data_IF_930773566710
#
_entry.id   IF_930773566710
#
_cell.length_a   1.000
_cell.length_b   1.000
_cell.length_c   1.000
_cell.angle_alpha   90.00
_cell.angle_beta   90.00
_cell.angle_gamma   90.00
#
_symmetry.space_group_name_H-M   'P 1'
#
loop_
_entity.id
_entity.type
_entity.pdbx_description
1 polymer ?
#
# COMPACT_ATOMS: atom_id res chain seq x y z
N UNK A 1 -10.90 -32.67 -39.00
CA UNK A 1 -12.27 -31.80 -38.01
C UNK A 1 -11.97 -31.19 -37.26
N UNK A 2 -12.21 -29.66 -37.26
CA UNK A 2 -11.93 -28.70 -36.52
C UNK A 2 -12.28 -28.75 -35.13
N UNK A 3 -11.70 -28.18 -33.70
CA UNK A 3 -11.92 -27.88 -32.87
C UNK A 3 -10.90 -27.33 -32.52
N UNK A 4 -11.86 -25.70 -31.99
CA UNK A 4 -11.16 -24.71 -31.41
C UNK A 4 -10.28 -25.05 -29.66
N UNK A 5 -9.06 -24.13 -29.68
CA UNK A 5 -8.44 -23.64 -28.84
C UNK A 5 -8.83 -22.58 -28.71
N UNK A 6 -9.86 -22.47 -27.42
CA UNK A 6 -10.18 -21.04 -26.68
C UNK A 6 -8.94 -20.45 -25.64
N UNK A 7 -8.73 -19.53 -26.01
CA UNK A 7 -7.52 -19.17 -25.60
C UNK A 7 -7.49 -19.14 -24.18
N UNK A 8 -5.69 -19.54 -23.32
CA UNK A 8 -5.60 -18.69 -22.39
C UNK A 8 -5.21 -17.64 -22.72
N UNK A 9 -6.13 -16.44 -21.72
CA UNK A 9 -5.71 -15.50 -21.72
C UNK A 9 -4.54 -15.23 -20.61
N UNK A 10 -3.38 -14.72 -21.19
CA UNK A 10 -1.86 -14.27 -20.61
C UNK A 10 -2.50 -13.56 -18.88
N UNK A 11 -2.13 -14.23 -18.25
CA UNK A 11 -2.54 -13.27 -16.99
C UNK A 11 -1.82 -11.98 -16.77
N UNK A 12 -2.12 -10.91 -17.50
CA UNK A 12 -1.93 -9.69 -17.18
C UNK A 12 -1.36 -9.67 -15.38
N UNK A 13 0.05 -9.09 -15.76
CA UNK A 13 1.27 -9.28 -14.75
C UNK A 13 1.01 -7.93 -14.89
N UNK A 14 0.05 -7.23 -13.86
CA UNK A 14 0.52 -5.98 -13.59
C UNK A 14 1.29 -5.42 -12.63
N UNK A 15 2.41 -4.52 -13.56
CA UNK A 15 3.48 -4.04 -13.03
C UNK A 15 2.97 -2.81 -12.09
N UNK A 16 2.72 -3.36 -11.06
CA UNK A 16 2.79 -1.93 -9.66
C UNK A 16 4.24 -2.07 -9.39
N UNK A 17 4.65 -1.35 -10.21
CA UNK A 17 6.16 -0.83 -9.78
C UNK A 17 5.85 0.66 -9.69
N UNK A 18 5.13 1.31 -8.47
CA UNK A 18 5.28 2.72 -8.51
C UNK A 18 5.36 3.03 -6.84
N UNK A 19 5.78 2.18 -5.96
CA UNK A 19 5.22 1.84 -4.53
C UNK A 19 6.13 1.07 -3.87
N UNK A 20 7.53 0.80 -4.29
CA UNK A 20 8.41 -0.06 -3.66
C UNK A 20 9.66 0.48 -3.58
N UNK A 21 10.12 0.98 -3.04
CA UNK A 21 11.55 2.06 -3.07
C UNK A 21 11.62 3.01 -2.05
N UNK A 22 10.75 2.60 -0.77
CA UNK A 22 11.55 3.78 0.23
C UNK A 22 11.86 3.06 1.32
N UNK A 23 13.06 2.23 1.44
CA UNK A 23 14.08 2.21 2.32
C UNK A 23 15.29 3.11 2.81
N UNK A 24 14.22 4.06 3.40
CA UNK A 24 15.26 5.23 4.51
C UNK A 24 16.36 4.41 5.26
N UNK A 25 17.69 4.70 4.86
CA UNK A 25 18.75 4.34 5.86
C UNK A 25 18.98 6.13 6.60
N UNK A 26 18.68 6.10 8.22
CA UNK A 26 18.66 7.08 8.38
C UNK A 26 20.30 7.23 8.79
N UNK A 27 21.41 8.45 8.44
CA UNK A 27 22.77 7.91 7.94
C UNK A 27 22.88 9.42 9.97
N UNK A 28 22.93 8.99 11.18
CA UNK A 28 23.40 10.01 11.71
C UNK A 28 23.77 11.28 11.42
N UNK A 29 23.43 12.27 11.40
CA UNK A 29 24.19 13.75 10.95
C UNK A 29 24.96 13.73 12.58
N UNK A 30 26.63 13.54 12.72
CA UNK A 30 27.58 14.04 13.28
C UNK A 30 27.60 15.57 13.06
N UNK A 31 27.05 16.41 14.16
CA UNK A 31 27.85 17.93 14.20
C UNK A 31 29.04 18.59 13.96
N UNK A 32 28.94 18.74 12.99
CA UNK A 32 30.60 19.71 13.10
C UNK A 32 30.46 20.67 13.48
N UNK A 33 31.75 21.40 14.23
CA UNK A 33 31.85 22.69 15.03
C UNK A 33 31.63 24.10 13.76
N UNK A 34 31.15 24.70 14.00
CA UNK A 34 31.11 26.01 13.23
C UNK A 34 32.48 26.60 13.44
N UNK A 35 33.32 26.66 12.39
CA UNK A 35 34.59 27.68 12.44
C UNK A 35 33.91 28.91 11.65
N UNK A 36 33.68 29.60 12.29
CA UNK A 36 33.38 31.37 12.06
C UNK A 36 35.24 31.81 11.13
N UNK A 37 35.42 31.53 10.10
CA UNK A 37 36.18 32.55 9.30
C UNK A 37 35.83 33.61 9.06
N UNK A 38 36.69 34.35 9.64
CA UNK A 38 36.42 36.18 9.73
C UNK A 38 37.85 36.39 8.78
N UNK A 39 36.64 36.21 7.10
CA UNK A 39 37.78 36.71 6.47
C UNK A 39 38.19 38.09 5.97
N UNK A 40 37.75 38.48 6.87
CA UNK A 40 37.73 40.79 6.77
C UNK A 40 36.82 41.19 5.19
N UNK A 41 35.83 40.09 4.94
CA UNK A 41 35.31 40.54 3.91
C UNK A 41 33.98 40.98 4.38
N UNK A 42 33.42 42.72 4.18
CA UNK A 42 32.32 42.63 4.91
C UNK A 42 31.16 42.50 4.04
N UNK A 43 30.73 41.21 3.85
CA UNK A 43 29.81 40.41 3.27
C UNK A 43 28.51 41.40 3.64
N UNK A 44 27.11 41.83 2.83
CA UNK A 44 25.84 42.26 3.37
C UNK A 44 25.19 40.84 3.66
N UNK A 45 24.29 40.54 4.72
CA UNK A 45 23.46 39.43 5.29
C UNK A 45 22.63 38.70 4.41
N UNK A 46 22.47 39.91 3.22
CA UNK A 46 20.96 39.28 2.05
C UNK A 46 22.29 39.89 1.13
N UNK A 47 22.45 38.78 0.03
CA UNK A 47 23.07 38.75 -1.07
C UNK A 47 22.49 38.73 -1.91
N UNK A 48 21.53 39.87 -2.71
CA UNK A 48 21.16 39.77 -3.71
C UNK A 48 21.76 39.41 -4.83
N UNK A 49 21.80 38.56 -5.33
CA UNK A 49 22.52 38.56 -7.31
C UNK A 49 21.70 39.45 -8.13
N UNK A 50 22.31 40.45 -8.12
CA UNK A 50 21.45 41.32 -9.66
C UNK A 50 21.82 40.80 -10.54
N UNK A 51 21.63 39.79 -11.70
CA UNK A 51 21.58 39.13 -12.31
C UNK A 51 20.26 38.69 -13.50
N UNK A 52 20.30 39.55 -14.35
CA UNK A 52 18.90 38.85 -15.04
C UNK A 52 19.20 37.23 -15.32
N UNK A 53 18.41 36.42 -14.36
CA UNK A 53 18.55 34.79 -14.20
C UNK A 53 17.80 34.19 -16.14
N UNK A 54 18.45 34.53 -16.97
CA UNK A 54 18.13 33.93 -18.05
C UNK A 54 17.42 32.47 -17.97
N UNK A 55 15.78 32.59 -18.31
CA UNK A 55 14.96 31.45 -17.93
C UNK A 55 15.47 30.30 -19.03
N UNK A 56 16.23 30.48 -20.08
CA UNK A 56 16.68 29.53 -20.78
C UNK A 56 18.01 28.98 -20.30
N UNK A 57 18.61 29.38 -19.69
CA UNK A 57 19.65 28.61 -18.71
C UNK A 57 19.10 27.53 -18.26
N UNK A 58 19.51 26.05 -18.97
CA UNK A 58 19.46 25.28 -17.52
C UNK A 58 20.77 24.92 -17.11
N UNK A 59 20.71 24.82 -15.65
CA UNK A 59 22.14 25.03 -15.00
C UNK A 59 21.74 23.26 -14.49
N UNK A 60 23.08 22.91 -14.56
CA UNK A 60 23.29 21.05 -14.42
C UNK A 60 22.88 21.12 -12.99
N UNK A 61 22.63 20.44 -12.44
CA UNK A 61 22.47 20.31 -11.06
C UNK A 61 22.96 18.81 -10.64
N UNK A 62 23.36 18.01 -11.58
CA UNK A 62 24.03 16.68 -11.49
C UNK A 62 24.43 16.68 -12.85
N UNK A 63 26.06 16.36 -13.09
CA UNK A 63 26.59 15.21 -14.65
C UNK A 63 26.80 13.86 -13.95
N UNK A 64 26.53 12.83 -14.70
CA UNK A 64 26.87 11.38 -14.41
C UNK A 64 27.73 11.11 -15.71
N UNK A 65 28.98 10.52 -15.61
CA UNK A 65 29.63 10.25 -16.78
C UNK A 65 29.31 11.19 -18.26
N UNK A 66 29.35 12.24 -17.77
CA UNK A 66 29.47 13.39 -18.84
C UNK A 66 28.06 13.30 -19.69
N UNK A 67 27.03 12.90 -18.42
CA UNK A 67 25.40 12.98 -18.99
C UNK A 67 25.18 13.94 -18.05
N UNK A 68 24.33 15.56 -18.55
CA UNK A 68 23.41 16.08 -17.70
C UNK A 68 22.46 16.06 -17.42
N UNK A 69 22.19 16.28 -16.17
CA UNK A 69 20.38 16.58 -15.11
C UNK A 69 20.54 17.53 -15.04
N UNK A 70 19.38 18.37 -15.29
CA UNK A 70 18.92 19.43 -15.05
C UNK A 70 17.91 19.75 -14.06
N UNK A 71 18.04 20.90 -13.41
CA UNK A 71 16.51 21.16 -12.50
C UNK A 71 15.30 21.03 -13.05
N UNK A 72 15.31 20.95 -14.65
CA UNK A 72 13.63 21.26 -15.53
C UNK A 72 13.62 19.54 -15.12
N UNK A 73 14.66 18.63 -15.42
CA UNK A 73 14.23 17.31 -14.89
C UNK A 73 14.07 16.77 -13.91
N UNK A 74 14.37 17.00 -12.64
CA UNK A 74 14.00 16.63 -11.75
C UNK A 74 12.54 17.41 -11.11
N UNK A 75 12.12 18.90 -11.98
CA UNK A 75 10.66 19.15 -11.22
C UNK A 75 9.56 18.35 -12.25
N UNK A 76 10.06 18.60 -14.02
CA UNK A 76 9.03 17.76 -14.56
C UNK A 76 9.11 15.84 -13.88
N UNK A 77 9.87 15.71 -13.24
CA UNK A 77 9.94 14.42 -12.71
C UNK A 77 9.28 13.92 -11.54
N UNK A 78 9.51 14.93 -10.80
CA UNK A 78 8.45 14.98 -9.68
C UNK A 78 7.06 15.66 -9.45
N UNK A 79 6.82 16.42 -10.72
CA UNK A 79 5.35 16.45 -11.43
C UNK A 79 4.77 15.01 -11.51
N UNK A 80 5.48 14.17 -11.92
CA UNK A 80 4.76 12.65 -12.39
C UNK A 80 5.22 12.31 -10.96
N UNK A 81 5.39 12.46 -10.07
CA UNK A 81 5.29 11.63 -8.67
C UNK A 81 4.36 12.00 -7.73
N UNK A 82 4.27 13.31 -7.42
CA UNK A 82 3.37 14.23 -7.07
C UNK A 82 1.73 13.80 -7.74
N UNK A 83 1.52 13.72 -9.12
CA UNK A 83 0.53 13.51 -9.97
C UNK A 83 -0.04 12.00 -9.55
N UNK A 84 0.71 11.14 -9.46
CA UNK A 84 0.65 9.65 -9.34
C UNK A 84 0.27 9.28 -7.11
N UNK A 85 0.51 10.52 -6.95
CA UNK A 85 0.06 10.65 -5.20
C UNK A 85 -0.92 11.29 -5.43
N UNK A 86 -1.75 11.57 -6.00
CA UNK A 86 -2.84 12.45 -5.95
C UNK A 86 -3.35 13.93 -6.02
N UNK A 87 -1.77 14.53 -6.44
CA UNK A 87 -2.01 15.63 -6.91
C UNK A 87 -2.03 16.82 -5.78
N UNK A 88 -1.22 16.38 -4.30
CA UNK A 88 -1.15 17.29 -3.57
C UNK A 88 -0.28 16.80 -2.13
N UNK A 89 0.50 17.01 -2.15
CA UNK A 89 2.15 17.43 -1.01
C UNK A 89 2.22 18.25 0.12
N UNK A 90 2.58 18.31 1.11
CA UNK A 90 3.30 19.21 2.11
C UNK A 90 4.76 19.69 1.29
N UNK A 91 4.95 21.03 1.65
CA UNK A 91 5.73 21.64 1.05
C UNK A 91 7.25 21.31 1.61
N UNK A 92 7.38 21.06 2.73
CA UNK A 92 8.83 19.81 3.72
C UNK A 92 8.50 18.58 2.85
N UNK A 93 7.55 18.25 2.72
CA UNK A 93 7.89 16.40 2.00
C UNK A 93 8.17 16.78 0.40
N UNK A 94 8.15 17.92 -0.22
CA UNK A 94 8.65 18.06 -1.47
C UNK A 94 9.96 17.98 -1.76
N UNK A 95 10.54 18.97 -0.71
CA UNK A 95 12.32 18.97 -0.89
C UNK A 95 12.79 17.81 -0.49
N UNK A 96 12.32 16.37 0.44
CA UNK A 96 12.62 15.38 0.49
C UNK A 96 12.81 14.69 -0.85
N UNK A 97 11.14 14.58 -1.33
CA UNK A 97 10.61 13.96 -3.13
C UNK A 97 11.69 14.66 -4.01
N UNK A 98 12.31 16.01 -3.83
CA UNK A 98 12.86 16.41 -5.27
C UNK A 98 14.25 15.70 -4.52
N UNK A 99 14.71 15.46 -3.57
CA UNK A 99 16.04 14.42 -3.47
C UNK A 99 16.28 12.77 -4.03
N UNK A 100 15.03 12.58 -3.49
CA UNK A 100 14.68 11.20 -4.16
C UNK A 100 14.47 11.03 -5.63
N UNK A 101 13.87 12.08 -6.42
CA UNK A 101 13.73 12.13 -7.58
C UNK A 101 15.12 12.35 -8.50
N UNK A 102 16.12 13.23 -7.57
CA UNK A 102 17.51 13.05 -8.22
C UNK A 102 18.10 12.39 -8.17
N UNK A 103 17.91 11.24 -6.93
CA UNK A 103 18.51 10.17 -6.62
C UNK A 103 18.11 8.83 -7.90
N UNK A 104 17.06 8.79 -8.34
CA UNK A 104 16.41 7.99 -9.08
C UNK A 104 16.71 8.27 -10.54
N UNK A 105 16.73 9.53 -10.93
CA UNK A 105 17.48 9.86 -12.31
C UNK A 105 18.26 9.53 -12.64
N UNK A 106 19.56 9.48 -11.69
CA UNK A 106 20.79 9.27 -11.67
C UNK A 106 21.15 7.66 -11.80
N UNK A 107 20.25 6.85 -11.48
CA UNK A 107 20.18 5.58 -11.06
C UNK A 107 19.70 5.00 -12.58
N UNK A 108 18.68 5.78 -13.05
CA UNK A 108 17.92 5.86 -14.53
C UNK A 108 19.17 5.87 -15.53
N UNK A 109 20.20 7.02 -15.45
CA UNK A 109 21.14 7.50 -16.23
C UNK A 109 22.05 6.46 -16.07
N UNK A 110 22.68 6.04 -15.62
CA UNK A 110 23.56 4.97 -14.99
C UNK A 110 23.12 3.53 -15.56
N UNK A 111 21.91 3.24 -15.62
CA UNK A 111 21.07 2.18 -15.77
C UNK A 111 21.09 1.49 -17.46
N UNK A 112 20.74 2.71 -17.92
CA UNK A 112 20.53 3.20 -19.75
C UNK A 112 22.27 2.90 -19.75
N UNK A 113 22.84 3.90 -19.37
CA UNK A 113 24.75 3.65 -19.88
C UNK A 113 25.50 2.04 -19.87
N UNK A 114 24.52 1.53 -18.68
CA UNK A 114 25.33 0.00 -18.54
C UNK A 114 24.48 -0.89 -19.54
N UNK A 115 23.40 -0.51 -20.08
CA UNK A 115 23.00 -1.54 -20.78
C UNK A 115 23.59 -1.14 -21.97
N UNK A 116 23.43 -0.14 -22.66
CA UNK A 116 24.39 0.71 -23.53
C UNK A 116 25.67 -0.09 -23.87
N UNK A 117 26.50 -0.20 -22.66
CA UNK A 117 27.78 -0.80 -22.67
C UNK A 117 27.83 -2.35 -23.17
N UNK A 118 26.77 -2.59 -23.07
CA UNK A 118 26.37 -4.06 -22.84
C UNK A 118 25.82 -4.40 -24.53
N UNK A 119 25.64 -3.48 -25.33
CA UNK A 119 24.82 -3.57 -26.69
C UNK A 119 23.63 -3.76 -26.66
N UNK A 120 23.01 -3.32 -25.42
CA UNK A 120 21.77 -3.41 -25.14
C UNK A 120 20.96 -1.95 -25.55
N UNK A 121 20.09 -1.97 -26.43
CA UNK A 121 19.60 -0.48 -27.19
C UNK A 121 18.14 -0.38 -27.22
N UNK A 122 17.52 0.25 -26.36
CA UNK A 122 15.65 0.68 -26.81
C UNK A 122 15.54 1.42 -27.62
N UNK A 123 14.83 0.79 -28.55
CA UNK A 123 13.92 1.10 -29.93
C UNK A 123 13.20 2.22 -29.43
N UNK A 124 12.94 3.54 -30.64
CA UNK A 124 11.82 4.59 -30.21
C UNK A 124 10.28 3.86 -29.83
N UNK A 125 10.33 2.64 -31.18
CA UNK A 125 9.11 2.00 -31.22
C UNK A 125 8.52 1.51 -30.04
N UNK A 126 9.78 0.87 -28.89
CA UNK A 126 9.60 0.22 -27.96
C UNK A 126 8.98 1.62 -26.76
N UNK A 127 9.34 2.41 -26.93
CA UNK A 127 9.51 3.35 -26.00
C UNK A 127 7.96 3.90 -25.80
N UNK A 128 7.61 4.27 -27.47
CA UNK A 128 6.26 5.03 -27.99
C UNK A 128 5.32 3.98 -27.59
N UNK A 129 5.63 2.54 -27.70
CA UNK A 129 4.29 1.63 -27.55
C UNK A 129 4.28 1.69 -26.09
N UNK A 130 5.25 1.61 -25.09
CA UNK A 130 5.21 1.66 -23.85
C UNK A 130 4.50 3.22 -23.26
N UNK A 131 5.00 3.95 -23.79
CA UNK A 131 3.93 5.50 -23.59
C UNK A 131 2.37 5.21 -24.00
N UNK A 132 2.30 4.41 -24.82
CA UNK A 132 0.33 4.74 -25.34
C UNK A 132 0.18 3.85 -23.98
N UNK A 133 0.19 2.47 -23.80
CA UNK A 133 0.16 1.59 -22.35
C UNK A 133 -0.14 2.50 -21.67
N UNK A 134 0.57 3.40 -20.94
CA UNK A 134 0.68 4.43 -20.19
C UNK A 134 -0.36 5.67 -19.86
N UNK A 135 -0.45 5.69 -21.30
CA UNK A 135 -1.65 7.30 -21.84
C UNK A 135 -3.18 6.60 -21.38
N UNK A 136 -2.95 4.87 -21.85
CA UNK A 136 -4.50 4.39 -21.71
C UNK A 136 -5.08 3.89 -20.09
N UNK A 137 -3.78 3.90 -19.66
CA UNK A 137 -4.20 4.00 -18.07
C UNK A 137 -4.65 5.31 -17.16
N UNK A 138 -4.56 6.47 -18.23
CA UNK A 138 -4.64 7.71 -17.41
C UNK A 138 -6.04 7.97 -18.67
N UNK A 139 -6.77 6.74 -19.66
CA UNK A 139 -7.80 6.96 -20.19
C UNK A 139 -7.77 8.47 -21.34
N UNK A 140 -6.29 8.23 -22.15
CA UNK A 140 -5.85 9.41 -23.17
C UNK A 140 -5.20 8.41 -23.70
N UNK A 141 -5.55 9.06 -25.31
CA UNK A 141 -4.27 8.73 -26.07
C UNK A 141 -2.61 9.32 -25.96
N UNK A 142 -2.24 8.56 -26.66
CA UNK A 142 -0.55 9.60 -26.62
C UNK A 142 -0.57 11.08 -26.88
N UNK A 143 -1.54 11.39 -27.93
CA UNK A 143 -1.61 12.66 -28.35
C UNK A 143 -2.00 13.41 -27.09
N UNK A 144 -2.84 13.05 -26.23
CA UNK A 144 -4.08 14.12 -25.57
C UNK A 144 -2.70 13.99 -24.30
N UNK A 145 -2.27 12.87 -24.00
CA UNK A 145 -1.44 12.54 -22.82
C UNK A 145 -0.16 13.58 -22.71
N UNK A 146 0.53 13.77 -23.90
CA UNK A 146 1.10 15.04 -23.80
C UNK A 146 1.08 16.60 -23.37
N UNK A 147 -0.13 16.88 -23.65
CA UNK A 147 -0.83 18.22 -23.19
C UNK A 147 -1.14 17.97 -21.79
N UNK A 148 -1.77 16.90 -21.26
CA UNK A 148 -1.87 16.86 -20.15
C UNK A 148 -0.74 16.60 -19.07
N UNK A 149 0.04 15.98 -19.62
CA UNK A 149 1.56 16.37 -18.48
C UNK A 149 1.83 17.63 -18.39
N UNK A 150 2.08 18.50 -19.42
CA UNK A 150 2.73 19.70 -19.29
C UNK A 150 1.42 20.81 -18.31
N UNK A 151 0.41 20.38 -18.46
CA UNK A 151 -0.67 20.94 -17.40
C UNK A 151 -0.21 20.65 -16.37
N UNK A 152 -0.01 19.28 -15.95
CA UNK A 152 0.23 19.20 -14.51
C UNK A 152 1.84 19.33 -14.10
N UNK A 153 2.83 19.99 -15.11
CA UNK A 153 3.92 21.04 -14.82
C UNK A 153 5.21 19.10 -15.50
N UNK A 154 4.71 18.67 -16.39
CA UNK A 154 5.67 17.35 -16.52
C UNK A 154 6.15 17.38 -18.04
N UNK A 155 6.79 16.38 -18.58
CA UNK A 155 6.44 16.37 -20.02
C UNK A 155 7.05 15.17 -20.39
N UNK A 156 6.51 14.79 -21.72
CA UNK A 156 6.26 13.63 -22.37
C UNK A 156 7.44 13.32 -22.52
N UNK A 157 8.47 13.96 -22.65
CA UNK A 157 9.94 13.32 -22.57
C UNK A 157 10.42 12.99 -21.47
N UNK A 158 9.92 13.50 -20.08
CA UNK A 158 10.48 13.01 -19.05
C UNK A 158 9.31 11.67 -18.35
N UNK A 159 8.45 11.22 -18.62
CA UNK A 159 8.27 9.83 -18.36
C UNK A 159 8.79 8.55 -19.84
N UNK A 160 8.63 9.13 -20.63
CA UNK A 160 9.45 8.33 -21.68
C UNK A 160 10.91 7.83 -21.65
N UNK A 161 11.32 9.44 -20.89
CA UNK A 161 13.03 8.38 -20.48
C UNK A 161 12.62 7.64 -19.16
N UNK A 162 11.89 7.75 -18.33
CA UNK A 162 11.68 6.40 -17.31
C UNK A 162 10.92 5.45 -18.41
N UNK A 163 10.64 4.89 -18.66
CA UNK A 163 10.06 4.05 -20.13
C UNK A 163 11.41 3.37 -20.29
N UNK A 164 12.28 4.80 -20.74
CA UNK A 164 13.48 3.96 -21.16
C UNK A 164 14.77 3.35 -20.59
N UNK A 165 14.56 3.41 -19.49
CA UNK A 165 15.43 3.13 -18.32
C UNK A 165 14.72 1.59 -17.69
N UNK A 166 13.50 1.66 -17.58
CA UNK A 166 13.37 0.49 -16.81
C UNK A 166 13.26 -1.00 -18.08
N UNK A 167 12.72 -0.17 -19.45
CA UNK A 167 13.49 -1.52 -20.19
C UNK A 167 14.92 -1.20 -20.51
N UNK A 168 15.47 -0.78 -20.55
CA UNK A 168 16.93 -1.04 -20.69
C UNK A 168 17.71 -1.54 -19.47
N UNK A 169 17.19 -1.91 -18.27
CA UNK A 169 17.27 -2.23 -16.95
C UNK A 169 17.02 -3.78 -17.18
N UNK A 170 15.52 -3.53 -17.20
CA UNK A 170 14.92 -5.08 -17.14
C UNK A 170 15.41 -6.03 -18.19
N UNK A 171 15.99 -5.57 -19.22
CA UNK A 171 16.48 -6.46 -20.35
C UNK A 171 18.40 -6.59 -20.10
N UNK A 172 18.91 -5.74 -19.31
CA UNK A 172 20.54 -5.75 -18.89
C UNK A 172 20.27 -6.48 -17.65
N UNK A 173 19.07 -7.13 -17.21
CA UNK A 173 19.01 -7.72 -16.04
C UNK A 173 18.85 -9.30 -16.40
N UNK A 174 18.19 -9.36 -17.25
CA UNK A 174 17.65 -10.71 -17.77
C UNK A 174 18.79 -11.40 -18.55
N UNK A 175 20.01 -10.42 -19.12
CA UNK A 175 21.07 -11.12 -20.12
C UNK A 175 22.08 -11.11 -19.21
N UNK A 176 22.40 -10.33 -18.00
CA UNK A 176 23.49 -10.03 -16.80
C UNK A 176 23.02 -11.14 -15.43
N UNK A 177 22.05 -11.25 -14.73
CA UNK A 177 21.57 -11.41 -13.57
C UNK A 177 20.82 -12.56 -13.36
N UNK A 178 19.80 -12.85 -14.38
CA UNK A 178 18.73 -14.13 -14.49
C UNK A 178 19.88 -15.48 -14.71
N UNK A 179 20.50 -15.38 -16.00
CA UNK A 179 21.55 -16.51 -16.45
C UNK A 179 22.20 -17.14 -14.98
N UNK A 180 22.48 -16.62 -13.72
CA UNK A 180 23.44 -17.04 -12.69
C UNK A 180 22.16 -17.03 -11.44
N UNK A 181 21.47 -16.98 -11.98
CA UNK A 181 19.98 -16.95 -10.47
C UNK A 181 19.96 -18.41 -10.32
N UNK A 182 20.23 -19.37 -9.86
CA UNK A 182 20.09 -20.68 -9.55
C UNK A 182 19.37 -21.56 -7.95
N UNK A 183 17.84 -21.77 -8.22
CA UNK A 183 17.08 -21.92 -7.22
C UNK A 183 16.65 -23.73 -7.05
N UNK A 184 17.05 -24.18 -6.28
CA UNK A 184 17.33 -25.38 -6.60
C UNK A 184 15.56 -25.81 -6.15
N UNK A 185 15.00 -27.17 -6.78
CA UNK A 185 13.72 -27.67 -6.42
C UNK A 185 13.66 -28.30 -5.43
N UNK A 186 14.82 -28.71 -4.40
CA UNK A 186 14.98 -29.10 -2.74
C UNK A 186 14.51 -27.72 -2.07
N UNK A 187 15.03 -26.69 -2.25
CA UNK A 187 14.50 -25.42 -1.91
C UNK A 187 13.54 -24.76 -1.71
N UNK A 188 13.02 -24.95 -2.77
CA UNK A 188 11.23 -25.32 -2.91
C UNK A 188 10.75 -26.10 -2.25
N UNK A 189 10.97 -27.00 -2.55
CA UNK A 189 10.00 -28.08 -1.66
C UNK A 189 10.36 -28.06 -0.46
N UNK A 190 11.18 -27.57 0.87
CA UNK A 190 11.48 -27.11 1.76
C UNK A 190 10.33 -25.95 2.35
N UNK A 191 10.32 -24.91 1.12
CA UNK A 191 9.23 -23.52 1.43
C UNK A 191 8.16 -24.29 1.18
N UNK A 192 7.30 -25.34 0.29
CA UNK A 192 6.42 -25.44 0.14
C UNK A 192 6.03 -26.52 1.38
N UNK A 193 6.93 -27.44 1.70
CA UNK A 193 6.89 -28.30 3.36
C UNK A 193 6.48 -27.43 4.47
N UNK A 194 7.44 -26.05 4.88
CA UNK A 194 7.20 -25.61 5.53
C UNK A 194 5.91 -24.65 5.80
N UNK A 195 5.23 -24.55 4.80
CA UNK A 195 3.77 -23.62 4.26
C UNK A 195 2.50 -24.64 4.43
N UNK A 196 2.99 -25.83 4.17
CA UNK A 196 1.79 -26.75 4.65
C UNK A 196 2.05 -27.04 5.68
N UNK A 197 2.84 -27.21 6.39
CA UNK A 197 3.01 -27.22 8.30
C UNK A 197 2.87 -26.37 9.03
N UNK A 198 3.00 -24.87 8.40
CA UNK A 198 1.70 -23.87 9.03
C UNK A 198 0.98 -24.18 8.21
N UNK A 199 -0.14 -24.85 8.20
CA UNK A 199 -1.53 -24.54 8.19
C UNK A 199 -2.49 -24.67 9.28
N UNK A 200 -3.34 -23.72 8.94
CA UNK A 200 -3.89 -23.78 9.74
C UNK A 200 -3.79 -22.78 11.11
N UNK A 201 -2.26 -22.49 11.01
CA UNK A 201 -1.82 -21.26 11.83
C UNK A 201 -2.35 -19.89 11.76
N UNK A 202 -2.53 -19.02 12.54
CA UNK A 202 -2.77 -17.83 12.49
C UNK A 202 -1.65 -16.82 11.86
N UNK A 203 -2.19 -16.09 11.31
CA UNK A 203 -1.45 -15.15 10.60
C UNK A 203 -1.77 -13.82 10.77
N UNK A 204 -1.17 -12.74 11.31
CA UNK A 204 -2.00 -11.56 11.94
C UNK A 204 -1.39 -10.36 10.93
N UNK A 205 -1.38 -9.56 10.27
CA UNK A 205 -1.41 -8.49 9.52
C UNK A 205 -1.08 -7.18 10.56
N UNK A 206 -0.22 -6.76 10.78
CA UNK A 206 0.44 -6.02 12.00
C UNK A 206 0.81 -4.83 11.93
N UNK A 207 0.39 -3.81 12.73
CA UNK A 207 1.39 -2.48 12.80
C UNK A 207 1.59 -2.26 14.20
N UNK A 208 3.04 -1.67 14.50
CA UNK A 208 3.37 -1.72 15.47
C UNK A 208 4.14 -0.19 15.56
N UNK A 209 4.17 0.39 16.85
CA UNK A 209 4.44 1.38 17.26
C UNK A 209 5.98 0.96 18.42
N UNK A 210 7.31 1.03 18.12
CA UNK A 210 8.14 0.87 18.69
C UNK A 210 8.84 2.07 19.53
N UNK A 211 8.74 2.19 21.03
CA UNK A 211 9.28 3.44 21.71
C UNK A 211 10.58 3.11 22.34
N UNK A 212 11.32 3.43 22.46
CA UNK A 212 12.82 2.94 22.95
C UNK A 212 12.44 3.14 24.32
N UNK A 213 12.64 2.49 25.40
CA UNK A 213 12.79 2.75 26.58
C UNK A 213 14.03 2.43 27.85
N UNK A 214 14.74 3.32 28.36
CA UNK A 214 16.02 3.16 29.62
C UNK A 214 15.40 3.11 30.97
N UNK A 215 15.88 2.26 32.26
CA UNK A 215 15.17 2.34 33.66
C UNK A 215 14.73 3.45 33.75
N UNK A 216 15.19 4.37 33.43
CA UNK A 216 15.39 6.09 34.01
C UNK A 216 13.95 6.83 33.76
N UNK A 217 14.12 6.42 31.83
CA UNK A 217 12.67 6.97 31.25
C UNK A 217 11.68 6.45 31.25
N UNK A 218 11.35 4.82 31.37
CA UNK A 218 10.55 4.15 30.86
C UNK A 218 9.19 4.41 31.66
N UNK A 219 8.80 4.99 32.87
CA UNK A 219 7.38 5.35 32.96
C UNK A 219 6.62 6.34 32.26
N UNK A 220 7.71 7.77 31.54
CA UNK A 220 7.51 8.68 30.82
C UNK A 220 7.67 8.05 29.65
N UNK A 221 7.89 7.23 28.96
CA UNK A 221 7.64 6.08 27.67
C UNK A 221 6.24 5.67 27.65
N UNK A 222 6.15 5.19 28.86
CA UNK A 222 5.08 4.13 28.78
C UNK A 222 3.67 5.41 28.98
N UNK A 223 3.32 6.35 29.49
CA UNK A 223 2.80 7.29 29.64
C UNK A 223 2.29 8.03 27.99
N UNK A 224 3.58 8.08 27.68
CA UNK A 224 3.40 8.86 26.20
C UNK A 224 2.84 7.85 25.09
N UNK A 225 3.17 6.03 25.21
CA UNK A 225 2.33 5.29 24.65
C UNK A 225 0.93 5.10 24.64
N UNK A 226 0.44 5.57 26.14
CA UNK A 226 -0.81 5.28 26.47
C UNK A 226 -1.81 6.63 25.91
N UNK A 227 -0.88 8.07 25.66
CA UNK A 227 -1.41 9.22 25.10
C UNK A 227 -2.20 8.38 23.50
N UNK A 228 -0.63 8.42 22.78
CA UNK A 228 -0.68 7.61 21.82
C UNK A 228 -2.10 7.00 21.08
N UNK A 229 -2.08 5.99 21.90
CA UNK A 229 -3.32 4.94 21.84
C UNK A 229 -4.71 5.75 22.26
N UNK A 230 -4.80 6.56 22.85
CA UNK A 230 -5.98 7.02 23.34
C UNK A 230 -6.09 8.24 22.19
N UNK A 231 -5.16 8.84 21.45
CA UNK A 231 -5.36 9.74 20.20
C UNK A 231 -6.07 8.46 19.26
N UNK A 232 -5.59 7.65 19.17
CA UNK A 232 -5.62 6.65 18.13
C UNK A 232 -7.04 6.50 17.85
N UNK A 233 -7.36 5.99 19.24
CA UNK A 233 -8.77 5.42 19.77
C UNK A 233 -10.09 6.66 19.37
N UNK A 234 -9.66 8.18 19.19
CA UNK A 234 -10.53 8.75 19.00
C UNK A 234 -10.31 9.19 17.79
N UNK A 235 -9.64 8.70 16.44
CA UNK A 235 -9.94 8.25 15.19
C UNK A 235 -8.83 9.26 14.70
N UNK A 236 -7.52 8.90 15.20
CA UNK A 236 -6.26 9.20 14.85
C UNK A 236 -5.58 8.13 13.90
N UNK A 237 -4.71 8.53 12.83
CA UNK A 237 -4.24 7.51 11.71
C UNK A 237 -3.38 7.23 12.98
N UNK A 238 -2.88 5.40 12.44
CA UNK A 238 -2.05 4.49 12.84
C UNK A 238 -1.05 5.21 12.16
N UNK A 239 -0.90 5.14 11.13
CA UNK A 239 0.51 5.10 10.11
C UNK A 239 1.09 6.46 10.47
N UNK A 240 -0.03 7.67 10.78
CA UNK A 240 0.67 8.79 10.83
C UNK A 240 1.52 8.88 12.46
N UNK A 241 0.71 8.24 13.43
CA UNK A 241 1.66 8.04 14.46
C UNK A 241 2.96 7.35 14.69
N UNK A 242 3.00 6.15 13.36
CA UNK A 242 4.03 5.21 14.07
C UNK A 242 4.77 6.30 13.18
N UNK A 243 5.22 6.69 12.06
CA UNK A 243 5.85 7.86 11.43
C UNK A 243 6.57 8.78 11.66
N UNK A 244 5.62 9.10 12.92
CA UNK A 244 6.17 10.73 13.70
C UNK A 244 6.90 9.85 15.26
N UNK A 245 6.15 8.70 15.62
CA UNK A 245 6.83 8.51 17.05
C UNK A 245 7.74 6.90 17.45
N UNK A 246 7.36 6.62 16.45
CA UNK A 246 8.15 4.96 16.08
C UNK A 246 9.36 5.35 15.66
N UNK A 247 10.54 4.43 16.53
CA UNK A 247 11.49 4.17 16.65
C UNK A 247 11.83 2.87 15.88
N UNK A 248 11.16 2.14 15.47
CA UNK A 248 11.39 0.64 14.49
C UNK A 248 11.78 1.12 13.04
N UNK A 249 12.59 -0.05 12.38
CA UNK A 249 12.80 0.50 11.09
C UNK A 249 11.61 0.52 10.32
N UNK A 250 10.55 -0.36 10.83
CA UNK A 250 9.22 0.19 9.63
C UNK A 250 8.41 1.58 9.70
N UNK A 251 8.92 2.63 10.82
CA UNK A 251 8.39 3.09 10.84
C UNK A 251 7.72 4.43 9.83
N UNK A 252 9.13 4.24 8.62
CA UNK A 252 8.90 5.26 7.42
C UNK A 252 7.50 4.51 6.97
N UNK A 253 7.39 3.34 6.97
CA UNK A 253 5.93 2.60 6.08
C UNK A 253 4.38 2.50 6.80
N UNK A 254 4.55 3.39 8.19
CA UNK A 254 3.54 3.79 9.03
C UNK A 254 3.33 2.68 10.10
N UNK A 255 4.62 1.88 10.17
CA UNK A 255 4.27 0.74 11.35
C UNK A 255 4.59 -1.14 11.01
N UNK A 256 3.86 -0.56 9.61
CA UNK A 256 3.51 -2.16 9.02
C UNK A 256 4.35 -2.88 8.85
N UNK A 257 4.63 -4.27 9.67
CA UNK A 257 5.27 -5.32 9.89
C UNK A 257 5.20 -5.86 8.50
N UNK A 258 3.55 -5.89 7.70
CA UNK A 258 3.10 -7.34 7.19
C UNK A 258 2.28 -8.41 7.87
N UNK A 259 2.25 -9.63 7.35
CA UNK A 259 1.61 -10.66 7.46
C UNK A 259 3.05 -11.73 8.47
N UNK A 260 2.65 -11.59 9.73
CA UNK A 260 3.31 -12.56 10.56
C UNK A 260 2.78 -13.53 11.34
N UNK A 261 3.47 -14.66 11.94
CA UNK A 261 2.58 -15.35 12.32
C UNK A 261 3.52 -15.39 13.51
N UNK A 262 2.56 -15.99 15.06
CA UNK A 262 2.99 -15.67 16.53
C UNK A 262 4.40 -16.45 16.60
N UNK A 263 5.10 -17.52 16.10
CA UNK A 263 6.47 -17.61 16.63
C UNK A 263 7.38 -16.65 15.45
N UNK A 264 7.00 -15.65 15.48
CA UNK A 264 7.68 -14.47 14.40
C UNK A 264 7.70 -13.13 15.17
N UNK A 265 6.94 -13.41 16.37
CA UNK A 265 7.31 -12.21 17.38
C UNK A 265 7.49 -12.34 18.64
N UNK A 266 8.14 -11.07 19.23
CA UNK A 266 8.15 -11.33 20.93
C UNK A 266 6.79 -11.92 21.46
N UNK A 267 7.25 -13.05 22.08
CA UNK A 267 5.68 -13.89 23.34
C UNK A 267 4.81 -12.72 23.46
N UNK A 268 5.10 -11.09 23.97
CA UNK A 268 4.49 -10.96 24.32
C UNK A 268 3.49 -9.69 23.59
N UNK A 269 3.64 -9.65 22.38
CA UNK A 269 3.54 -9.21 21.15
C UNK A 269 2.29 -9.80 20.33
N UNK A 270 2.80 -11.39 20.14
CA UNK A 270 2.29 -12.76 19.90
C UNK A 270 1.01 -12.74 20.87
N UNK A 271 1.16 -13.25 21.96
CA UNK A 271 -0.35 -12.77 22.81
C UNK A 271 -0.96 -11.57 22.68
N UNK A 272 -0.40 -10.55 22.83
CA UNK A 272 -1.46 -9.13 22.35
C UNK A 272 -1.88 -9.65 21.32
N UNK A 273 -1.40 -10.09 20.58
CA UNK A 273 -1.81 -10.22 18.79
C UNK A 273 -3.15 -11.11 18.27
N UNK A 274 -3.05 -12.13 19.43
CA UNK A 274 -3.99 -13.60 19.31
C UNK A 274 -5.34 -13.32 20.23
N UNK A 275 -5.10 -11.83 21.15
CA UNK A 275 -6.45 -11.81 22.19
C UNK A 275 -7.61 -10.43 21.66
N UNK A 276 -6.60 -9.76 20.74
CA UNK A 276 -7.29 -8.38 19.91
C UNK A 276 -8.14 -8.97 19.00
N UNK A 277 -9.03 -8.48 18.56
CA UNK A 277 -9.99 -8.08 17.37
C UNK A 277 -9.13 -7.59 16.20
N UNK A 278 -9.68 -8.12 15.21
CA UNK A 278 -9.55 -6.85 13.35
C UNK A 278 -10.01 -5.23 14.22
N UNK A 279 -8.66 -4.37 13.76
CA UNK A 279 -9.04 -2.88 13.89
C UNK A 279 -8.80 -2.23 15.26
N UNK A 280 -8.36 -3.17 16.03
CA UNK A 280 -8.02 -3.05 17.38
C UNK A 280 -6.60 -2.58 17.82
N UNK A 281 -6.21 -2.29 18.75
CA UNK A 281 -4.72 -1.84 19.40
C UNK A 281 -4.75 -2.04 20.47
N UNK A 282 -3.59 -2.94 20.60
CA UNK A 282 -3.07 -3.67 22.02
C UNK A 282 -1.75 -2.69 22.49
N UNK A 283 -1.53 -2.04 24.03
CA UNK A 283 -0.68 -1.82 24.64
C UNK A 283 -0.86 -0.72 25.16
N UNK A 284 0.43 -0.04 25.27
CA UNK A 284 1.54 -0.50 25.27
C UNK A 284 2.02 -0.88 26.08
N UNK A 285 2.58 -2.84 25.13
CA UNK A 285 3.15 -3.62 26.19
C UNK A 285 4.70 -3.77 26.08
N UNK A 286 5.05 -4.40 27.03
CA UNK A 286 6.68 -3.98 27.40
C UNK A 286 7.56 -5.09 26.25
N UNK A 287 8.24 -4.78 25.99
CA UNK A 287 8.98 -5.59 25.11
C UNK A 287 11.07 -5.07 25.29
N UNK A 288 11.88 -6.15 25.00
CA UNK A 288 13.37 -5.63 25.23
C UNK A 288 13.69 -4.41 24.68
N UNK A 289 14.13 -3.41 25.46
CA UNK A 289 14.59 -1.90 25.28
C UNK A 289 13.38 -1.18 24.87
N UNK A 290 11.95 -0.90 25.47
CA UNK A 290 11.16 -0.83 25.13
C UNK A 290 9.63 -1.17 25.48
N UNK A 291 8.55 0.06 24.40
CA UNK A 291 7.45 -0.53 24.42
C UNK A 291 6.96 -0.42 22.98
N UNK A 292 6.03 -1.60 22.92
CA UNK A 292 5.63 -1.73 21.87
C UNK A 292 3.83 -1.52 22.27
N UNK A 293 3.18 -0.56 20.84
CA UNK A 293 2.04 -0.40 20.81
C UNK A 293 1.43 -1.11 19.57
N UNK A 294 0.42 -2.19 19.23
CA UNK A 294 0.38 -3.05 18.49
C UNK A 294 -1.45 -2.69 17.89
N UNK A 295 -1.27 -2.98 16.49
CA UNK A 295 -2.41 -2.61 15.71
C UNK A 295 -2.75 -3.28 15.00
N UNK A 296 -3.73 -4.44 14.89
CA UNK A 296 -4.22 -5.63 14.66
C UNK A 296 -5.12 -4.80 13.36
N UNK A 297 -4.38 -5.03 11.90
CA UNK A 297 -5.13 -4.49 10.99
C UNK A 297 -6.12 -5.75 10.60
N UNK A 298 -5.26 -6.78 10.19
CA UNK A 298 -6.24 -8.41 9.42
C UNK A 298 -5.52 -9.31 10.23
N UNK A 299 -6.25 -10.23 10.77
CA UNK A 299 -5.81 -12.07 10.73
C UNK A 299 -6.98 -13.08 9.88
N UNK A 300 -5.65 -13.90 9.06
CA UNK A 300 -6.42 -15.12 8.81
C UNK A 300 -5.36 -16.64 9.25
N UNK A 301 -6.07 -17.23 8.59
CA UNK A 301 -5.22 -18.81 8.73
C UNK A 301 -4.65 -19.23 7.19
N UNK A 302 -3.43 -19.63 8.03
CA UNK A 302 -2.37 -20.24 6.66
C UNK A 302 -3.10 -20.78 5.75
N UNK A 303 -3.34 -20.84 4.79
CA UNK A 303 -3.75 -21.79 3.43
C UNK A 303 -5.23 -22.26 3.75
N UNK A 304 -5.65 -21.72 4.77
CA UNK A 304 -7.13 -21.97 4.97
C UNK A 304 -8.46 -20.90 4.12
N UNK A 305 -9.68 -21.44 3.66
CA UNK A 305 -10.28 -20.37 3.61
C UNK A 305 -10.47 -19.56 4.42
N UNK A 306 -10.74 -18.26 4.10
CA UNK A 306 -11.69 -16.95 4.90
C UNK A 306 -12.69 -17.08 4.42
N UNK A 307 -13.51 -17.71 6.11
CA UNK A 307 -14.91 -17.44 5.99
C UNK A 307 -15.27 -15.79 5.19
N UNK A 308 -14.34 -14.51 5.51
CA UNK A 308 -14.79 -13.29 4.93
C UNK A 308 -14.88 -12.81 3.77
N UNK A 309 -13.88 -14.08 3.08
CA UNK A 309 -13.85 -14.03 1.19
C UNK A 309 -15.61 -14.38 0.47
N UNK A 310 -16.12 -15.46 1.42
CA UNK A 310 -17.41 -15.17 0.99
C UNK A 310 -18.11 -14.20 0.58
N UNK A 311 -19.00 -14.64 -0.96
CA UNK A 311 -19.58 -14.06 -1.63
C UNK A 311 -20.86 -14.09 -1.04
N UNK A 312 -21.80 -12.69 -0.78
CA UNK A 312 -23.06 -12.77 -0.27
C UNK A 312 -24.24 -12.35 -1.27
N UNK A 313 -25.33 -13.07 -1.43
CA UNK A 313 -26.31 -12.20 -2.27
C UNK A 313 -27.50 -11.78 -0.88
N UNK A 314 -27.78 -10.61 -0.54
CA UNK A 314 -28.36 -9.92 0.51
C UNK A 314 -29.58 -9.08 -0.16
N UNK A 315 -30.42 -8.86 0.82
CA UNK A 315 -31.90 -8.62 0.72
C UNK A 315 -32.29 -7.79 1.48
N UNK A 316 -31.85 -6.33 1.26
CA UNK A 316 -31.63 -5.43 2.50
C UNK A 316 -33.39 -4.77 2.62
N UNK A 317 -33.65 -4.76 3.43
CA UNK A 317 -35.16 -4.01 3.96
C UNK A 317 -34.78 -2.47 4.79
N UNK A 318 -35.78 -1.89 4.13
CA UNK A 318 -35.27 -0.15 4.70
C UNK A 318 -36.73 0.15 5.51
N UNK A 319 -37.16 0.78 6.37
CA UNK A 319 -37.87 1.55 6.62
C UNK A 319 -37.51 2.85 7.38
N UNK A 320 -38.06 3.57 6.70
CA UNK A 320 -37.78 5.34 6.90
C UNK A 320 -38.69 5.18 8.18
N UNK A 321 -38.45 6.58 9.48
CA UNK A 321 -39.14 6.81 10.69
C UNK A 321 -39.61 8.10 9.62
N UNK A 322 -40.82 8.70 10.69
CA UNK A 322 -41.23 9.75 9.91
C UNK A 322 -40.69 10.86 10.92
N UNK A 323 -40.25 11.91 10.53
CA UNK A 323 -39.73 13.50 10.44
C UNK A 323 -40.05 13.43 12.40
N UNK A 324 -39.38 13.52 12.92
CA UNK A 324 -39.39 14.60 14.63
C UNK A 324 -39.70 12.92 15.50
N UNK A 325 -39.33 11.54 15.05
CA UNK A 325 -39.91 10.60 15.80
C UNK A 325 -39.14 10.35 17.50
N UNK A 326 -39.84 10.29 18.37
CA UNK A 326 -38.95 10.05 19.22
C UNK A 326 -38.58 8.69 19.60
N UNK A 327 -37.33 8.80 20.69
CA UNK A 327 -36.12 7.42 20.76
C UNK A 327 -37.14 6.32 20.70
N UNK A 328 -37.80 6.36 21.79
CA UNK A 328 -38.77 4.95 22.30
C UNK A 328 -39.95 4.67 21.34
N UNK A 329 -40.45 5.88 20.31
CA UNK A 329 -41.05 5.13 19.29
C UNK A 329 -40.41 4.78 18.12
N UNK A 330 -39.47 5.10 17.94
CA UNK A 330 -38.50 4.75 16.84
C UNK A 330 -37.84 3.03 17.12
N UNK A 331 -37.61 2.86 18.53
CA UNK A 331 -37.41 1.62 19.43
C UNK A 331 -38.21 0.75 19.16
N UNK A 332 -39.62 0.96 19.31
CA UNK A 332 -40.56 0.18 19.30
C UNK A 332 -41.21 -0.23 18.00
N UNK A 333 -40.83 1.02 17.03
CA UNK A 333 -41.12 0.28 14.97
C UNK A 333 -39.90 -0.47 14.81
N UNK A 334 -38.99 -0.29 15.09
CA UNK A 334 -37.47 -1.38 14.86
C UNK A 334 -37.59 -2.44 15.59
N UNK A 335 -38.18 -2.98 17.04
CA UNK A 335 -38.60 -4.07 17.22
C UNK A 335 -39.31 -5.08 16.46
N UNK A 336 -40.72 -4.18 16.19
CA UNK A 336 -41.59 -4.82 15.78
C UNK A 336 -41.49 -5.03 14.03
N UNK A 337 -40.26 -4.55 13.57
CA UNK A 337 -40.04 -4.47 12.10
C UNK A 337 -39.13 -5.99 12.45
N UNK A 338 -37.98 -5.90 13.42
CA UNK A 338 -37.17 -6.98 13.55
C UNK A 338 -37.97 -8.27 13.84
N UNK A 339 -38.68 -8.23 14.85
CA UNK A 339 -39.99 -9.98 14.84
C UNK A 339 -40.42 -9.91 13.29
N UNK A 340 -41.05 -8.67 12.48
CA UNK A 340 -41.67 -9.65 11.51
C UNK A 340 -40.81 -10.15 10.33
N UNK A 341 -39.50 -9.74 10.21
CA UNK A 341 -38.29 -10.17 9.75
C UNK A 341 -37.89 -11.49 10.39
N UNK A 342 -37.35 -11.49 10.91
CA UNK A 342 -37.06 -12.52 11.50
C UNK A 342 -37.68 -13.59 11.41
N UNK A 343 -39.31 -13.56 11.71
CA UNK A 343 -40.28 -15.18 11.17
C UNK A 343 -40.97 -15.09 9.95
N UNK A 344 -40.27 -14.52 8.98
CA UNK A 344 -40.30 -14.45 7.38
C UNK A 344 -40.17 -15.85 7.42
N UNK A 345 -39.67 -16.86 7.25
CA UNK A 345 -39.43 -17.90 6.60
C UNK A 345 -38.54 -17.77 5.13
N UNK A 346 -37.52 -16.91 4.95
CA UNK A 346 -36.93 -17.31 4.00
C UNK A 346 -37.22 -15.61 2.39
N UNK A 347 -35.69 -15.93 1.77
CA UNK A 347 -35.93 -14.79 0.86
C UNK A 347 -37.33 -14.68 0.05
N UNK A 348 -37.64 -15.27 -0.38
CA UNK A 348 -38.99 -15.63 -1.35
C UNK A 348 -40.40 -14.43 -0.87
N UNK A 349 -40.10 -14.60 1.27
CA UNK A 349 -41.31 -13.48 1.10
C UNK A 349 -41.21 -11.81 1.54
N UNK A 350 -39.37 -11.92 1.21
CA UNK A 350 -39.45 -10.13 1.46
C UNK A 350 -40.10 -8.88 0.98
N UNK A 351 -40.33 -9.43 -0.11
CA UNK A 351 -41.33 -8.33 -1.06
C UNK A 351 -42.66 -7.91 0.05
N UNK A 352 -43.43 -9.41 0.42
CA UNK A 352 -44.48 -9.19 0.64
C UNK A 352 -44.35 -8.59 2.68
N UNK A 353 -43.63 -9.50 3.20
CA UNK A 353 -42.64 -8.45 4.44
C UNK A 353 -43.05 -7.31 4.72
N UNK A 354 -41.92 -6.53 3.47
CA UNK A 354 -41.81 -5.44 3.04
C UNK A 354 -42.98 -4.52 3.19
N UNK A 355 -43.95 -5.05 1.64
CA UNK A 355 -45.62 -4.30 1.93
C UNK A 355 -46.21 -4.15 3.21
N UNK A 356 -45.96 -4.78 3.78
CA UNK A 356 -47.26 -5.00 5.14
C UNK A 356 -46.31 -4.18 6.28
N UNK A 357 -45.20 -3.73 6.25
CA UNK A 357 -44.61 -3.13 6.93
C UNK A 357 -44.25 -1.02 6.58
N UNK A 358 -44.35 -1.36 5.31
CA UNK A 358 -44.15 0.08 4.63
C UNK A 358 -42.70 0.27 4.30
N UNK A 359 -41.46 -1.06 4.19
CA UNK A 359 -40.76 -0.95 3.84
C UNK A 359 -40.34 -1.27 2.67
N UNK A 360 -38.79 -0.22 2.17
CA UNK A 360 -38.45 -0.61 0.99
C UNK A 360 -37.79 -2.03 0.81
N UNK A 361 -37.61 -2.56 -0.09
CA UNK A 361 -36.57 -3.72 -0.51
C UNK A 361 -35.38 -3.27 -1.59
N UNK A 362 -34.33 -3.80 -1.15
CA UNK A 362 -33.05 -3.25 -2.42
C UNK A 362 -32.42 -4.81 -2.69
N UNK A 363 -32.14 -5.06 -3.86
CA UNK A 363 -31.54 -6.63 -3.66
C UNK A 363 -29.49 -6.32 -3.77
N UNK A 364 -29.05 -6.77 -3.23
CA UNK A 364 -27.36 -6.12 -3.50
C UNK A 364 -26.82 -7.75 -3.08
N UNK A 365 -26.51 -7.95 -4.93
CA UNK A 365 -25.89 -9.33 -5.00
C UNK A 365 -24.60 -8.94 -5.05
N UNK A 366 -23.49 -10.16 -4.78
CA UNK A 366 -21.96 -10.50 -5.04
C UNK A 366 -21.41 -9.35 -4.23
N UNK A 367 -21.78 -9.31 -2.88
CA UNK A 367 -21.48 -8.61 -1.98
C UNK A 367 -20.55 -9.72 -0.84
N UNK A 368 -19.33 -8.75 -1.15
CA UNK A 368 -17.80 -9.40 -0.27
C UNK A 368 -18.42 -9.57 1.74
N UNK A 369 -18.47 -10.59 1.87
CA UNK A 369 -18.27 -10.18 3.81
C UNK A 369 -17.33 -9.17 4.25
N UNK A 370 -16.21 -9.50 3.70
CA UNK A 370 -14.76 -8.75 4.00
C UNK A 370 -15.48 -7.20 3.66
N UNK A 371 -15.88 -6.91 2.71
CA UNK A 371 -16.18 -5.45 2.45
C UNK A 371 -17.32 -4.62 3.46
N UNK A 372 -18.04 -5.48 4.25
CA UNK A 372 -18.86 -4.66 5.15
C UNK A 372 -17.99 -4.52 6.69
N UNK A 373 -18.74 -3.57 7.47
CA UNK A 373 -18.67 -2.83 8.07
C UNK A 373 -18.40 -4.19 9.21
N UNK A 374 -17.25 -4.26 10.17
CA UNK A 374 -16.85 -5.65 11.23
C UNK A 374 -18.14 -5.83 11.84
N UNK A 375 -18.79 -5.64 12.27
CA UNK A 375 -19.85 -5.72 13.35
C UNK A 375 -20.87 -6.31 12.65
N UNK A 376 -20.83 -6.07 11.03
CA UNK A 376 -22.07 -6.75 9.92
C UNK A 376 -20.91 -7.77 9.43
N UNK A 377 -19.94 -8.30 9.16
CA UNK A 377 -19.40 -9.49 8.75
C UNK A 377 -19.70 -10.78 10.11
N UNK A 378 -19.05 -10.13 10.97
CA UNK A 378 -19.97 -11.11 12.12
C UNK A 378 -21.23 -12.09 12.66
N UNK A 379 -22.37 -11.00 12.41
CA UNK A 379 -23.98 -11.40 11.76
C UNK A 379 -24.01 -12.02 10.96
N UNK A 380 -23.28 -11.50 9.96
CA UNK A 380 -23.51 -12.39 8.34
C UNK A 380 -23.15 -13.70 8.30
N UNK A 381 -21.48 -13.67 9.02
CA UNK A 381 -21.28 -15.03 8.75
C UNK A 381 -21.80 -16.10 10.06
N UNK A 382 -22.59 -15.39 10.91
CA UNK A 382 -23.49 -16.90 12.01
C UNK A 382 -24.98 -17.12 11.07
N UNK A 383 -25.57 -16.21 10.41
CA UNK A 383 -27.06 -16.54 9.83
C UNK A 383 -26.66 -17.41 8.98
N UNK A 384 -28.07 -18.31 8.85
CA UNK A 384 -27.90 -19.45 7.61
C UNK A 384 -28.64 -18.50 6.54
N UNK A 385 -28.56 -19.23 5.06
CA UNK A 385 -29.56 -18.50 3.95
C UNK A 385 -30.86 -18.66 4.33
N UNK A 386 -31.82 -17.75 4.32
CA UNK A 386 -33.50 -17.33 4.89
C UNK A 386 -33.02 -16.73 5.92
N UNK A 387 -32.19 -16.46 6.29
CA UNK A 387 -32.33 -15.82 7.81
C UNK A 387 -32.14 -14.28 7.71
N UNK A 388 -32.41 -13.14 8.78
CA UNK A 388 -31.91 -12.13 8.28
C UNK A 388 -31.04 -11.43 9.84
N UNK A 389 -30.64 -10.59 9.74
CA UNK A 389 -29.59 -9.74 10.85
C UNK A 389 -30.65 -8.94 11.87
N UNK A 390 -30.28 -8.88 13.07
CA UNK A 390 -31.19 -8.01 13.79
C UNK A 390 -31.41 -6.37 13.49
N UNK A 391 -32.40 -5.51 13.73
CA UNK A 391 -32.75 -4.38 13.14
C UNK A 391 -31.54 -3.36 13.50
N UNK A 392 -31.14 -2.79 12.37
CA UNK A 392 -29.63 -1.45 12.63
C UNK A 392 -29.74 -0.45 11.96
N UNK A 393 -29.60 0.90 12.61
CA UNK A 393 -29.99 2.01 11.69
C UNK A 393 -29.66 3.26 12.84
N UNK A 394 -30.17 4.37 12.86
CA UNK A 394 -30.24 5.48 13.57
C UNK A 394 -31.85 5.85 13.69
N UNK A 395 -32.63 7.01 14.95
CA UNK A 395 -33.62 7.63 14.78
C UNK A 395 -33.77 8.60 13.09
N UNK A 396 -32.82 9.16 12.88
CA UNK A 396 -32.74 10.19 11.73
C UNK A 396 -32.76 9.51 10.14
N UNK A 397 -31.92 8.02 10.23
CA UNK A 397 -32.33 7.75 8.84
C UNK A 397 -33.40 6.64 8.36
N UNK A 398 -33.66 5.83 10.03
CA UNK A 398 -34.75 4.73 9.43
C UNK A 398 -33.92 3.29 10.60
N UNK A 399 -34.40 2.80 10.26
CA UNK A 399 -34.12 0.99 10.48
C UNK A 399 -33.85 0.08 9.26
N UNK A 400 -32.53 -0.38 9.47
CA UNK A 400 -32.51 -1.65 7.89
C UNK A 400 -32.06 -2.78 8.60
N UNK A 401 -32.62 -3.81 7.84
CA UNK A 401 -32.29 -5.54 7.89
C UNK A 401 -31.95 -6.06 6.94
N UNK A 402 -30.79 -7.26 7.26
CA UNK A 402 -30.25 -7.50 5.71
C UNK A 402 -31.00 -9.22 6.10
N UNK A 403 -31.40 -9.98 4.91
CA UNK A 403 -31.56 -11.08 4.74
C UNK A 403 -30.33 -12.05 3.69
N UNK A 404 -30.10 -12.91 4.63
CA UNK A 404 -29.40 -13.71 3.28
C UNK A 404 -29.65 -14.56 2.62
N UNK A 405 -29.85 -13.92 0.95
CA UNK A 405 -30.33 -15.04 0.24
C UNK A 405 -30.31 -16.22 -0.33
N UNK A 406 -28.52 -15.84 0.07
CA UNK A 406 -27.53 -17.00 -0.51
C UNK A 406 -25.70 -16.32 -0.59
N UNK A 407 -25.25 -17.58 -0.29
CA UNK A 407 -23.45 -17.82 -0.06
C UNK A 407 -22.60 -18.84 -0.38
N UNK A 408 -22.32 -17.86 -1.16
CA UNK A 408 -20.84 -18.69 -2.28
C UNK A 408 -19.90 -18.78 -1.05
N UNK A 409 -19.57 -20.17 -0.49
CA UNK A 409 -18.21 -20.46 0.60
C UNK A 409 -17.05 -20.06 -0.08
N UNK A 410 -16.42 -19.24 0.46
CA UNK A 410 -15.25 -18.76 0.67
C UNK A 410 -14.07 -20.54 0.07
N UNK A 411 -13.40 -20.49 -1.21
CA UNK A 411 -13.01 -21.12 -1.30
C UNK A 411 -11.25 -21.28 -0.89
N UNK A 412 -10.94 -22.30 -0.22
CA UNK A 412 -9.65 -22.13 0.23
C UNK A 412 -8.19 -21.39 -0.57
N UNK A 413 -8.02 -20.98 -0.09
CA UNK A 413 -6.66 -19.83 -0.19
C UNK A 413 -6.07 -21.18 -1.02
N UNK A 414 -6.43 -21.25 -2.89
CA UNK A 414 -5.18 -22.14 -2.86
C UNK A 414 -3.68 -22.11 -2.95
N UNK A 415 -2.94 -23.02 -2.06
CA UNK A 415 -1.55 -23.09 -1.90
C UNK A 415 -0.93 -22.57 -3.03
N UNK A 416 -0.11 -21.69 -3.15
CA UNK A 416 1.20 -21.09 -4.10
C UNK A 416 1.59 -22.85 -4.74
N UNK A 417 1.61 -22.89 -5.74
CA UNK A 417 2.28 -23.66 -6.93
C UNK A 417 3.46 -23.89 -6.92
N UNK A 418 4.20 -25.16 -6.98
CA UNK A 418 5.77 -25.24 -6.84
C UNK A 418 6.20 -24.34 -8.10
N UNK A 419 5.21 -24.18 -8.96
CA UNK A 419 5.93 -22.80 -9.88
C UNK A 419 6.39 -21.53 -9.65
N UNK A 420 4.78 -21.41 -8.65
CA UNK A 420 4.84 -19.70 -8.42
C UNK A 420 5.57 -19.65 -7.14
N UNK A 421 6.14 -20.38 -6.47
CA UNK A 421 6.93 -20.65 -5.37
C UNK A 421 8.41 -20.64 -6.11
N UNK A 422 8.85 -21.24 -7.14
CA UNK A 422 10.13 -21.13 -7.73
C UNK A 422 10.11 -20.14 -8.58
N UNK A 423 9.39 -19.29 -9.03
CA UNK A 423 9.25 -18.09 -9.64
C UNK A 423 9.75 -16.74 -8.46
N UNK A 424 8.85 -17.13 -7.44
CA UNK A 424 8.75 -16.00 -6.46
C UNK A 424 10.15 -15.76 -5.87
N UNK A 425 10.69 -17.03 -5.46
CA UNK A 425 12.25 -17.06 -5.19
C UNK A 425 13.36 -16.77 -6.27
N UNK A 426 12.85 -16.88 -7.08
CA UNK A 426 14.02 -16.51 -8.42
C UNK A 426 13.87 -15.06 -8.47
N UNK A 427 12.81 -14.09 -8.67
CA UNK A 427 12.47 -12.92 -8.64
C UNK A 427 13.45 -12.10 -7.44
N UNK A 428 12.80 -12.60 -6.21
CA UNK A 428 13.41 -12.18 -5.23
C UNK A 428 15.32 -12.01 -5.32
N UNK A 429 15.91 -13.24 -5.57
CA UNK A 429 17.26 -13.37 -5.83
C UNK A 429 17.58 -12.37 -7.03
N UNK A 430 17.57 -12.52 -8.17
CA UNK A 430 17.50 -11.34 -9.45
C UNK A 430 17.05 -10.18 -8.61
N UNK A 431 16.23 -9.22 -7.77
CA UNK A 431 15.85 -8.53 -7.08
C UNK A 431 17.51 -7.93 -6.23
N UNK A 432 17.51 -9.00 -5.21
CA UNK A 432 19.01 -8.76 -4.50
C UNK A 432 20.03 -8.63 -5.34
N UNK A 433 20.02 -9.41 -6.04
CA UNK A 433 21.48 -8.77 -7.16
C UNK A 433 21.51 -8.06 -7.84
N UNK A 434 20.29 -7.64 -8.49
CA UNK A 434 20.11 -5.84 -9.17
C UNK A 434 20.82 -5.15 -8.39
N UNK A 435 19.89 -5.04 -7.02
CA UNK A 435 20.34 -4.12 -6.57
C UNK A 435 21.95 -4.11 -5.94
N UNK A 436 22.78 -5.33 -5.74
CA UNK A 436 24.18 -5.09 -5.57
C UNK A 436 24.67 -4.48 -6.54
N UNK A 437 24.15 -4.92 -7.74
CA UNK A 437 25.01 -4.48 -9.27
C UNK A 437 24.57 -2.63 -9.39
N UNK A 438 23.20 -2.12 -9.26
CA UNK A 438 23.05 -1.20 -9.36
C UNK A 438 24.42 -0.20 -7.88
N UNK A 439 24.17 -0.70 -6.95
CA UNK A 439 25.19 -0.35 -6.00
C UNK A 439 26.72 -0.13 -6.49
N UNK A 440 26.88 -1.19 -6.83
CA UNK A 440 28.67 -1.38 -7.66
C UNK A 440 28.81 0.18 -8.92
N UNK A 441 27.76 -0.10 -9.66
CA UNK A 441 27.73 0.52 -10.93
C UNK A 441 27.44 2.35 -10.19
N UNK A 442 26.95 2.74 -9.14
CA UNK A 442 27.17 4.08 -8.52
C UNK A 442 28.37 4.19 -7.61
N UNK A 443 28.88 3.40 -7.38
CA UNK A 443 30.35 3.57 -6.39
C UNK A 443 31.25 3.94 -7.62
N UNK A 444 31.43 3.45 -9.07
CA UNK A 444 32.14 3.16 -9.80
C UNK A 444 31.38 4.18 -11.29
N UNK A 445 30.72 5.10 -10.61
CA UNK A 445 30.07 5.96 -11.76
C UNK A 445 31.05 7.58 -11.08
N UNK A 446 31.39 8.67 -12.37
CA UNK A 446 31.67 9.95 -12.04
C UNK A 446 30.43 10.57 -11.85
N UNK A 447 29.85 11.40 -10.34
CA UNK A 447 28.83 11.77 -10.48
C UNK A 447 29.13 13.53 -9.73
N UNK A 448 29.23 14.09 -10.34
CA UNK A 448 29.34 15.62 -10.19
C UNK A 448 28.21 16.32 -9.98
N UNK A 449 27.79 16.45 -8.50
CA UNK A 449 26.77 17.56 -8.23
C UNK A 449 27.13 19.20 -8.70
N UNK A 450 26.64 19.87 -8.80
CA UNK A 450 26.50 21.20 -9.25
C UNK A 450 24.98 21.96 -8.55
#
# INVERSE_FOLDING_TARGET
LINKFKGVQPVSRTIAILASGLLAIAAAAQDAPSVSSDNGLNLPKDLTTFGKVDPHLRKATAIINGTIITGTDIDQRLALVILANGGKIADEERERLRLQVLRNIIDETIQIQEARAHDIEITQGEIDQSYARVAERFKRTPETMGAYLREQGSSERSIKRQIQGELAWSRLLRRRVEPFVNVSEDEVQSIMDRLQASKGQSEYHIGEIYLSATPENSAEVLANGRKIIDQIRQGGSFAAYARQFSEASTAAVGGDLGWVRGPQLPDALAQAAAEISVGQIAGPIAVPGGFSVVYLVDKRQVLMADPRDAVLNLRQMSLKFAPGVTKAVATAQAEAFGKATQGMGGCGKTAQVAAAQGAEVVDNDQVKVRDLPPQLQELLLKLSVGESTPPFGSPTEGVRVLVLCGRDEATSANAPTFEQVMSQVEEGRVNQRAQRYLRDLRRDAVIDYR
#
